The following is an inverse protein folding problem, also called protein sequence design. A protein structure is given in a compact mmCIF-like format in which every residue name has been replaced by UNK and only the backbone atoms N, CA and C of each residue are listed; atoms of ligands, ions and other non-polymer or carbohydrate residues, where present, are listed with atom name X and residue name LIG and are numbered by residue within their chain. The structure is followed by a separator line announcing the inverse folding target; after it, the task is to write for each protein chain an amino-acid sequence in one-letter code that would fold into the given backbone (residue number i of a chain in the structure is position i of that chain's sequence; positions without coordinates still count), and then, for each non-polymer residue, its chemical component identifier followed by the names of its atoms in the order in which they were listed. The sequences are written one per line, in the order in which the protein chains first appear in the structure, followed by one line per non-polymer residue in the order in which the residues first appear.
data_IF_064566042518
#
_entry.id   IF_064566042518
#
_cell.length_a   1.000
_cell.length_b   1.000
_cell.length_c   1.000
_cell.angle_alpha   90.00
_cell.angle_beta   90.00
_cell.angle_gamma   90.00
#
_symmetry.space_group_name_H-M   'P 1'
#
loop_
_entity.id
_entity.type
_entity.pdbx_description
1 polymer ?
#
# COMPACT_ATOMS: atom_id res chain seq x y z
N UNK A 1 -0.11 27.81 -13.32
CA UNK A 1 0.37 28.97 -14.39
C UNK A 1 0.29 28.75 -15.78
N UNK A 2 0.75 27.14 -16.62
CA UNK A 2 -0.16 26.74 -17.84
C UNK A 2 -1.34 26.52 -17.92
N UNK A 3 -2.60 26.84 -17.03
CA UNK A 3 -3.60 26.70 -17.56
C UNK A 3 -3.95 28.21 -17.38
N UNK A 4 -3.65 29.28 -16.84
CA UNK A 4 -3.91 30.85 -16.24
C UNK A 4 -3.65 31.47 -18.13
N UNK A 5 -2.37 30.54 -18.70
CA UNK A 5 -1.73 31.33 -19.37
C UNK A 5 -2.46 30.88 -21.27
N UNK A 6 -3.29 29.59 -20.80
CA UNK A 6 -4.21 28.87 -21.86
C UNK A 6 -5.43 29.96 -22.18
N UNK A 7 -5.77 30.53 -21.11
CA UNK A 7 -6.75 31.12 -21.26
C UNK A 7 -7.12 32.63 -21.59
N UNK A 8 -5.96 33.33 -21.85
CA UNK A 8 -5.10 34.39 -22.46
C UNK A 8 -4.63 34.56 -23.87
N UNK A 9 -3.61 33.35 -24.14
CA UNK A 9 -3.22 33.07 -25.67
C UNK A 9 -2.94 31.37 -25.76
N UNK A 10 -3.13 31.43 -27.13
CA UNK A 10 -2.26 30.07 -27.72
C UNK A 10 -1.84 29.91 -28.56
N UNK A 11 -0.74 29.19 -29.10
CA UNK A 11 -0.02 28.81 -29.96
C UNK A 11 0.82 27.90 -29.95
N UNK A 12 1.06 27.28 -31.14
CA UNK A 12 1.79 25.28 -30.91
C UNK A 12 3.44 25.51 -30.02
N UNK A 13 3.62 24.83 -28.87
CA UNK A 13 4.28 24.54 -28.42
C UNK A 13 4.54 25.72 -26.69
N UNK A 14 3.49 26.80 -26.68
CA UNK A 14 3.13 27.34 -25.73
C UNK A 14 3.93 27.04 -23.95
N UNK A 15 3.42 25.47 -23.72
CA UNK A 15 3.56 25.13 -22.48
C UNK A 15 4.92 24.47 -22.90
N UNK A 16 5.83 24.09 -23.52
CA UNK A 16 7.34 23.89 -23.83
C UNK A 16 8.17 25.27 -23.35
N UNK A 17 7.54 25.84 -24.22
CA UNK A 17 8.44 27.72 -23.67
C UNK A 17 8.20 27.90 -22.51
N UNK A 18 6.89 28.09 -21.61
CA UNK A 18 6.49 28.05 -20.12
C UNK A 18 7.69 27.08 -19.34
N UNK A 19 7.74 26.04 -19.91
CA UNK A 19 8.66 25.05 -19.06
C UNK A 19 10.07 25.42 -18.94
N UNK A 20 10.58 25.81 -20.16
CA UNK A 20 11.60 26.22 -20.66
C UNK A 20 12.24 27.46 -19.52
N UNK A 21 11.16 28.70 -19.64
CA UNK A 21 11.11 29.68 -18.71
C UNK A 21 11.36 29.65 -17.47
N UNK A 22 10.51 28.71 -17.14
CA UNK A 22 10.11 28.39 -15.68
C UNK A 22 11.28 27.44 -14.73
N UNK A 23 11.77 26.85 -15.77
CA UNK A 23 13.45 26.29 -15.78
C UNK A 23 14.59 26.98 -15.45
N UNK A 24 14.60 27.67 -16.56
CA UNK A 24 15.77 28.75 -16.62
C UNK A 24 15.39 29.72 -15.27
N UNK A 25 14.78 30.33 -14.62
CA UNK A 25 14.72 30.94 -13.05
C UNK A 25 15.04 30.21 -12.21
N UNK A 26 16.10 30.65 -11.81
CA UNK A 26 16.66 30.49 -9.95
C UNK A 26 15.31 30.44 -9.08
N UNK A 27 14.32 32.10 -9.01
CA UNK A 27 13.43 31.96 -8.17
C UNK A 27 12.33 30.98 -8.33
N UNK A 28 11.97 30.44 -9.30
CA UNK A 28 11.07 30.02 -9.57
C UNK A 28 11.38 28.09 -9.63
N UNK A 29 12.36 28.39 -9.63
CA UNK A 29 13.02 26.72 -9.04
C UNK A 29 12.78 26.42 -7.98
N UNK A 30 13.44 27.58 -7.00
CA UNK A 30 13.70 27.47 -5.53
C UNK A 30 11.93 27.29 -4.97
N UNK A 31 10.74 27.76 -5.69
CA UNK A 31 9.78 27.46 -5.05
C UNK A 31 9.10 25.78 -5.53
N UNK A 32 9.57 25.49 -6.69
CA UNK A 32 8.75 24.50 -7.07
C UNK A 32 9.08 23.18 -6.42
N UNK A 33 10.30 23.27 -5.71
CA UNK A 33 11.04 21.88 -4.78
C UNK A 33 9.65 21.35 -3.28
N UNK A 34 8.54 22.25 -3.57
CA UNK A 34 8.01 22.06 -2.47
C UNK A 34 6.64 21.22 -2.96
N UNK A 35 6.88 20.62 -3.76
CA UNK A 35 5.32 19.85 -4.58
C UNK A 35 5.40 18.44 -4.71
N UNK A 36 6.50 17.71 -3.79
CA UNK A 36 6.58 16.30 -3.74
C UNK A 36 5.49 15.61 -3.45
N UNK A 37 4.08 15.72 -4.04
CA UNK A 37 3.32 15.11 -3.63
C UNK A 37 2.99 13.80 -4.30
N UNK A 38 4.16 13.00 -4.65
CA UNK A 38 4.51 11.51 -4.58
C UNK A 38 5.21 11.20 -3.83
N UNK A 39 5.98 11.82 -3.11
CA UNK A 39 7.25 11.93 -2.21
C UNK A 39 6.36 10.81 -0.60
N UNK A 40 5.19 11.82 -0.47
CA UNK A 40 4.63 11.19 0.88
C UNK A 40 3.77 9.76 1.01
N UNK A 41 3.34 9.52 -0.75
CA UNK A 41 2.67 8.41 -1.37
C UNK A 41 3.65 7.37 -0.86
N UNK A 42 4.89 7.58 -1.29
CA UNK A 42 5.94 6.34 -1.25
C UNK A 42 6.29 6.54 0.31
N UNK A 43 6.27 7.26 0.98
CA UNK A 43 6.66 7.57 2.61
C UNK A 43 5.70 6.51 3.31
N UNK A 44 4.38 6.52 2.93
CA UNK A 44 3.20 5.55 3.83
C UNK A 44 2.91 4.56 3.18
N UNK A 45 3.40 4.16 1.70
CA UNK A 45 3.35 2.72 1.17
C UNK A 45 3.61 1.58 1.97
N UNK A 46 2.76 0.70 2.88
CA UNK A 46 3.63 -0.42 3.44
C UNK A 46 3.52 -1.58 3.24
N UNK A 47 4.18 -1.60 1.51
CA UNK A 47 4.09 -2.93 0.70
C UNK A 47 3.19 -3.21 -0.11
N UNK A 48 2.88 -4.63 -0.24
CA UNK A 48 2.10 -4.88 -1.55
C UNK A 48 1.40 -6.04 -0.22
N UNK A 49 -0.14 -5.81 0.13
CA UNK A 49 -0.11 -6.48 1.30
C UNK A 49 -0.81 -7.99 0.40
N UNK A 50 -0.20 -9.03 1.19
CA UNK A 50 -1.02 -10.30 0.10
C UNK A 50 -1.88 -11.24 1.52
N UNK A 51 -2.89 -11.34 1.34
CA UNK A 51 -3.66 -12.10 2.47
C UNK A 51 -3.93 -13.18 1.81
N UNK A 52 -3.20 -14.31 2.85
CA UNK A 52 -2.88 -15.91 2.64
C UNK A 52 -4.60 -16.11 3.86
N UNK A 53 -5.38 -17.19 2.78
CA UNK A 53 -6.58 -17.33 3.66
C UNK A 53 -6.47 -19.04 3.32
N UNK A 54 -6.89 -19.80 4.75
CA UNK A 54 -7.10 -21.46 4.39
C UNK A 54 -8.59 -21.61 4.26
N UNK A 55 -8.77 -22.66 3.29
CA UNK A 55 -10.44 -23.43 2.93
C UNK A 55 -10.94 -23.51 3.93
N UNK A 56 -11.95 -23.23 4.17
CA UNK A 56 -12.53 -23.18 5.87
C UNK A 56 -12.87 -22.19 6.23
N UNK A 57 -12.17 -21.52 6.08
CA UNK A 57 -11.97 -20.06 6.85
C UNK A 57 -13.12 -18.94 7.04
N UNK A 58 -13.45 -18.65 8.13
CA UNK A 58 -14.51 -17.65 8.26
C UNK A 58 -13.83 -16.02 8.09
N UNK A 59 -14.79 -15.82 6.89
CA UNK A 59 -14.65 -14.00 6.15
C UNK A 59 -15.46 -13.65 6.34
N UNK A 60 -15.37 -11.71 5.93
CA UNK A 60 -16.53 -11.29 5.41
C UNK A 60 -15.99 -10.83 4.56
N UNK A 61 -17.32 -10.96 3.24
CA UNK A 61 -17.00 -10.60 2.00
C UNK A 61 -18.18 -9.55 1.87
N UNK A 62 -17.70 -8.45 1.01
CA UNK A 62 -19.18 -7.49 0.54
C UNK A 62 -20.29 -8.11 -0.18
N UNK A 63 -21.25 -8.07 -0.31
CA UNK A 63 -22.43 -8.31 -0.86
C UNK A 63 -22.32 -7.02 -2.54
N UNK A 64 -22.88 -7.61 -3.77
CA UNK A 64 -22.29 -6.31 -4.85
C UNK A 64 -23.41 -6.25 -5.29
N UNK A 65 -24.32 -7.02 -5.13
CA UNK A 65 -25.76 -7.58 -6.05
C UNK A 65 -26.05 -6.05 -5.57
N UNK A 66 -26.14 -5.04 -4.86
CA UNK A 66 -27.28 -3.89 -4.25
C UNK A 66 -25.98 -2.75 -4.51
N UNK A 67 -25.53 -2.12 -5.30
CA UNK A 67 -23.96 -1.10 -5.62
C UNK A 67 -24.22 -0.09 -4.31
N UNK A 68 -25.84 0.30 -4.23
CA UNK A 68 -26.01 1.16 -3.37
C UNK A 68 -25.87 1.16 -2.09
N UNK A 69 -25.93 0.05 -1.54
CA UNK A 69 -26.12 -0.65 0.02
C UNK A 69 -24.61 -1.23 0.12
N UNK A 70 -23.92 -0.91 0.66
CA UNK A 70 -22.52 -1.46 1.68
C UNK A 70 -22.95 -2.91 2.61
N UNK A 71 -23.21 -4.25 2.13
CA UNK A 71 -23.71 -4.68 3.35
C UNK A 71 -22.07 -5.74 3.09
N UNK A 72 -21.54 -5.35 4.45
CA UNK A 72 -20.73 -7.19 4.52
C UNK A 72 -21.41 -8.50 5.71
N UNK A 73 -20.92 -9.68 4.65
CA UNK A 73 -22.05 -10.96 5.31
C UNK A 73 -21.00 -11.70 5.44
N UNK A 74 -21.32 -12.41 6.98
CA UNK A 74 -20.18 -13.43 6.83
C UNK A 74 -20.42 -14.88 6.24
N UNK A 75 -19.18 -15.38 5.72
CA UNK A 75 -19.24 -16.22 5.02
C UNK A 75 -18.21 -17.26 5.17
N UNK A 76 -17.70 -18.96 4.25
CA UNK A 76 -17.07 -19.08 4.66
C UNK A 76 -15.85 -19.40 3.40
N UNK A 77 -14.86 -19.20 3.29
CA UNK A 77 -13.69 -19.99 2.01
C UNK A 77 -14.25 -20.98 1.73
N UNK A 78 -14.01 -20.98 0.29
CA UNK A 78 -14.33 -22.34 -0.43
C UNK A 78 -13.14 -22.76 -1.42
N UNK A 79 -12.78 -21.44 -1.83
CA UNK A 79 -11.19 -21.92 -2.98
C UNK A 79 -10.59 -20.63 -3.17
N UNK A 80 -9.38 -20.91 -3.42
CA UNK A 80 -8.90 -20.08 -4.36
C UNK A 80 -8.28 -19.61 -6.00
N UNK A 81 -8.59 -18.26 -5.98
CA UNK A 81 -8.86 -18.43 -7.90
C UNK A 81 -6.97 -18.03 -8.23
N UNK A 82 -7.10 -18.12 -9.46
CA UNK A 82 -5.44 -17.59 -9.22
C UNK A 82 -4.93 -16.11 -9.42
N UNK A 83 -5.88 -15.03 -9.28
CA UNK A 83 -6.11 -13.77 -9.60
C UNK A 83 -6.51 -13.09 -8.76
N UNK A 84 -5.86 -13.32 -7.40
CA UNK A 84 -6.51 -12.73 -5.93
C UNK A 84 -7.99 -12.46 -5.84
N UNK A 85 -8.58 -13.62 -6.45
CA UNK A 85 -10.11 -13.82 -6.34
C UNK A 85 -10.83 -15.25 -5.54
N UNK A 86 -11.39 -15.08 -4.39
CA UNK A 86 -11.93 -15.74 -3.33
C UNK A 86 -13.32 -16.14 -4.00
N UNK A 87 -13.42 -17.62 -3.80
CA UNK A 87 -14.62 -17.93 -3.80
C UNK A 87 -15.52 -18.43 -2.31
N UNK A 88 -16.60 -17.56 -2.43
CA UNK A 88 -17.19 -17.63 -0.48
C UNK A 88 -18.53 -17.97 -0.76
N UNK A 89 -18.44 -18.68 0.37
CA UNK A 89 -20.29 -19.01 0.50
C UNK A 89 -20.85 -18.75 1.73
N UNK A 90 -21.60 -18.35 2.00
CA UNK A 90 -23.17 -17.71 2.84
C UNK A 90 -23.35 -18.81 3.22
N UNK A 91 -22.74 -18.58 5.00
CA UNK A 91 -23.13 -19.99 5.79
C UNK A 91 -24.53 -20.35 6.16
N UNK A 92 -25.45 -19.56 6.11
CA UNK A 92 -26.82 -19.62 5.94
C UNK A 92 -28.05 -19.62 4.59
N UNK A 93 -27.08 -19.43 3.72
CA UNK A 93 -28.18 -19.17 2.41
C UNK A 93 -27.62 -19.99 1.43
N UNK A 94 -26.05 -21.01 1.34
CA UNK A 94 -26.03 -21.59 0.84
C UNK A 94 -25.20 -20.97 -0.85
N UNK A 95 -25.47 -19.58 -0.71
CA UNK A 95 -25.03 -18.44 -1.37
C UNK A 95 -23.49 -18.13 -1.88
N UNK A 96 -23.35 -18.15 -2.79
CA UNK A 96 -21.52 -18.70 -3.38
C UNK A 96 -21.30 -17.18 -4.52
N UNK A 97 -20.86 -16.90 -4.08
CA UNK A 97 -20.02 -15.90 -5.01
C UNK A 97 -18.63 -15.34 -4.78
N UNK A 98 -17.76 -14.60 -6.12
CA UNK A 98 -16.37 -13.99 -6.37
C UNK A 98 -16.56 -12.91 -4.97
N UNK A 99 -15.03 -12.72 -4.60
CA UNK A 99 -14.88 -11.38 -3.94
C UNK A 99 -12.97 -11.62 -3.94
N UNK A 100 -12.70 -10.16 -4.31
CA UNK A 100 -11.45 -10.00 -4.12
C UNK A 100 -10.62 -9.52 -3.14
N UNK A 101 -11.35 -8.61 -1.42
CA UNK A 101 -10.60 -8.60 -1.01
C UNK A 101 -12.06 -9.29 0.49
N UNK A 102 -11.66 -10.30 0.66
CA UNK A 102 -11.95 -10.92 1.81
C UNK A 102 -11.38 -10.06 3.59
N UNK A 103 -12.27 -9.66 4.36
CA UNK A 103 -11.75 -9.67 5.89
C UNK A 103 -11.70 -10.14 6.84
N UNK A 104 -11.36 -10.07 7.82
CA UNK A 104 -11.39 -10.59 8.96
C UNK A 104 -12.52 -9.74 9.31
N UNK A 105 -13.14 -10.85 11.06
CA UNK A 105 -14.46 -9.86 11.94
C UNK A 105 -14.12 -8.79 12.25
N UNK A 106 -12.87 -7.94 12.18
CA UNK A 106 -12.53 -6.73 12.58
C UNK A 106 -12.11 -5.81 11.09
N UNK A 107 -12.63 -6.24 10.02
CA UNK A 107 -12.89 -5.82 8.99
C UNK A 107 -11.25 -5.54 8.73
N UNK A 108 -10.51 -5.82 9.14
CA UNK A 108 -8.82 -5.81 8.50
C UNK A 108 -8.73 -7.03 7.70
N UNK A 109 -8.10 -6.41 6.61
CA UNK A 109 -7.21 -7.96 5.90
C UNK A 109 -6.35 -8.32 6.97
N UNK A 110 -6.58 -9.31 6.65
CA UNK A 110 -5.53 -10.64 7.70
C UNK A 110 -4.36 -10.23 6.91
N UNK A 111 -3.46 -9.92 8.35
CA UNK A 111 -1.93 -10.04 7.82
C UNK A 111 -1.36 -10.63 6.84
N UNK A 112 -1.17 -10.37 5.73
CA UNK A 112 -0.19 -11.00 4.62
C UNK A 112 1.07 -10.27 5.27
N UNK A 113 1.78 -11.41 5.82
CA UNK A 113 3.91 -11.30 6.40
C UNK A 113 4.08 -10.56 4.63
N UNK A 114 4.60 -9.31 4.91
CA UNK A 114 4.64 -8.56 4.00
C UNK A 114 6.07 -8.93 3.27
N UNK A 115 6.71 -9.06 2.49
CA UNK A 115 7.83 -9.79 1.91
C UNK A 115 9.11 -8.68 2.93
N UNK A 116 8.78 -7.97 3.10
CA UNK A 116 10.08 -7.36 4.07
C UNK A 116 9.90 -7.33 5.44
N UNK A 117 8.86 -8.41 5.86
CA UNK A 117 9.17 -8.57 7.57
C UNK A 117 9.89 -9.65 7.35
N UNK A 118 9.70 -11.09 6.52
CA UNK A 118 10.44 -12.08 5.95
C UNK A 118 11.69 -11.71 5.85
N UNK A 119 12.17 -10.92 5.12
CA UNK A 119 13.91 -10.38 5.32
C UNK A 119 13.77 -9.99 6.77
N UNK A 120 13.45 -9.30 7.68
CA UNK A 120 13.89 -9.26 8.90
C UNK A 120 14.18 -9.89 9.97
N UNK A 121 13.03 -11.33 9.62
CA UNK A 121 13.13 -12.62 10.53
C UNK A 121 14.47 -13.61 10.06
N UNK A 122 14.92 -13.03 8.61
CA UNK A 122 16.32 -14.00 7.90
C UNK A 122 17.76 -13.00 8.46
N UNK A 123 17.46 -12.05 8.97
CA UNK A 123 18.58 -10.81 9.79
C UNK A 123 18.63 -11.45 11.04
N UNK A 124 17.47 -11.96 11.82
CA UNK A 124 17.57 -12.22 12.98
C UNK A 124 17.96 -13.24 13.27
N UNK A 125 17.69 -14.23 12.53
CA UNK A 125 18.14 -15.83 12.99
C UNK A 125 19.59 -16.26 12.04
N UNK A 126 20.23 -15.39 11.89
CA UNK A 126 21.83 -15.84 11.43
C UNK A 126 22.46 -15.48 12.56
N UNK A 127 23.61 -15.99 13.11
CA UNK A 127 24.73 -16.44 14.08
C UNK A 127 25.45 -15.03 14.30
N UNK A 128 25.41 -14.98 15.29
CA UNK A 128 26.26 -13.84 16.24
C UNK A 128 27.85 -13.47 15.27
N UNK A 129 28.61 -12.49 15.32
CA UNK A 129 30.17 -12.56 15.34
C UNK A 129 31.10 -13.25 14.49
N UNK A 130 31.52 -11.93 13.16
CA UNK A 130 32.56 -12.09 12.86
C UNK A 130 33.22 -10.31 13.67
N UNK A 131 34.37 -10.75 14.05
CA UNK A 131 34.77 -9.22 14.75
C UNK A 131 35.69 -8.36 14.14
N UNK A 132 35.25 -7.09 14.18
CA UNK A 132 36.64 -6.19 14.41
C UNK A 132 35.58 -4.65 14.81
N UNK A 133 35.62 -4.08 15.94
CA UNK A 133 35.79 -2.75 16.27
C UNK A 133 35.22 -2.94 17.63
N UNK A 134 35.93 -3.04 18.43
CA UNK A 134 35.82 -2.20 19.74
C UNK A 134 36.22 -0.62 19.92
N UNK A 135 35.35 -0.40 20.12
CA UNK A 135 35.01 1.13 21.10
C UNK A 135 34.44 1.47 21.44
N UNK A 136 33.77 1.27 23.12
CA UNK A 136 33.47 2.47 24.12
C UNK A 136 32.12 2.89 24.10
N UNK A 137 31.22 2.16 24.79
CA UNK A 137 30.17 3.08 25.78
C UNK A 137 29.55 2.21 27.06
N UNK A 138 30.96 2.27 27.89
CA UNK A 138 30.44 1.50 29.35
C UNK A 138 28.96 2.05 29.98
N UNK A 139 27.65 1.48 29.44
CA UNK A 139 26.51 1.98 30.66
C UNK A 139 26.92 0.92 32.26
N UNK A 140 27.92 1.43 33.14
CA UNK A 140 27.84 0.45 34.35
C UNK A 140 26.14 1.01 35.16
N UNK A 141 25.50 -0.14 35.32
CA UNK A 141 24.22 -0.22 36.21
C UNK A 141 24.76 -0.78 37.47
N UNK A 142 25.04 -0.08 38.45
CA UNK A 142 24.32 -0.36 39.93
C UNK A 142 24.71 -1.93 40.72
N UNK A 143 25.39 -2.19 41.63
CA UNK A 143 25.61 -2.65 42.68
C UNK A 143 25.63 -1.26 44.02
#
# INVERSE_FOLDING_TARGET
MKSLARGYFWYPNLDKDIENLVTSCPACLSLADRKNKGDNQRKYFKGEKIAEFKEGEEVYARDYRNPNRKEWKKARMIEMMEDRTYLVEEGTGGLVWKTFRPTDRDGRLLQGRTKDEERRDRRWNGERCNGRNLQRRSCERNE
#
